data_IF_632313457887
#
_entry.id   IF_632313457887
#
_cell.length_a   1.000
_cell.length_b   1.000
_cell.length_c   1.000
_cell.angle_alpha   90.00
_cell.angle_beta   90.00
_cell.angle_gamma   90.00
#
_symmetry.space_group_name_H-M   'P 1'
#
loop_
_entity.id
_entity.type
_entity.pdbx_description
1 polymer ?
#
# COMPACT_ATOMS: atom_id res chain seq x y z
N UNK A 1 17.88 -5.11 32.62
CA UNK A 1 16.79 -5.15 31.19
C UNK A 1 15.98 -6.50 31.31
N UNK A 2 14.97 -6.10 31.24
CA UNK A 2 13.72 -6.85 31.47
C UNK A 2 13.68 -7.70 30.14
N UNK A 3 14.40 -7.69 28.71
CA UNK A 3 13.83 -8.15 27.72
C UNK A 3 15.11 -8.88 27.20
N UNK A 4 14.69 -9.75 26.15
CA UNK A 4 16.14 -10.44 25.81
C UNK A 4 16.21 -9.49 24.44
N UNK A 5 17.10 -9.56 23.76
CA UNK A 5 17.83 -8.49 22.60
C UNK A 5 16.71 -9.03 21.62
N UNK A 6 16.32 -10.24 21.08
CA UNK A 6 15.30 -10.61 20.29
C UNK A 6 14.22 -10.12 20.49
N UNK A 7 13.56 -10.26 21.66
CA UNK A 7 12.37 -9.41 21.97
C UNK A 7 12.67 -7.59 21.67
N UNK A 8 13.51 -7.13 22.25
CA UNK A 8 13.51 -5.52 21.58
C UNK A 8 13.70 -5.60 20.64
N UNK A 9 14.24 -6.33 19.36
CA UNK A 9 13.95 -6.13 18.10
C UNK A 9 13.04 -6.30 17.80
N UNK A 10 11.71 -7.16 17.85
CA UNK A 10 10.29 -7.39 17.87
C UNK A 10 9.71 -6.19 17.68
N UNK A 11 9.91 -5.86 19.50
CA UNK A 11 9.08 -4.27 19.31
C UNK A 11 9.47 -2.98 19.21
N UNK A 12 11.00 -2.91 18.52
CA UNK A 12 11.32 -1.57 17.93
C UNK A 12 10.91 -1.70 16.28
N UNK A 13 10.57 -2.75 15.85
CA UNK A 13 10.15 -2.90 14.14
C UNK A 13 8.92 -2.56 14.42
N UNK A 14 7.93 -3.40 15.34
CA UNK A 14 6.61 -3.25 15.23
C UNK A 14 6.19 -1.08 15.37
N UNK A 15 6.99 -0.92 16.60
CA UNK A 15 6.36 0.45 17.15
C UNK A 15 7.44 1.56 15.66
N UNK A 16 7.61 0.89 14.69
CA UNK A 16 7.69 1.60 13.45
C UNK A 16 6.77 1.84 12.17
N UNK A 17 5.84 0.88 12.53
CA UNK A 17 4.20 0.95 11.53
C UNK A 17 3.18 2.31 12.38
N UNK A 18 3.22 2.87 11.24
CA UNK A 18 1.91 4.19 11.24
C UNK A 18 0.83 3.71 12.35
N UNK A 19 0.89 4.03 13.54
CA UNK A 19 -0.73 4.09 14.50
C UNK A 19 -0.30 2.95 15.58
N UNK A 20 0.89 2.10 15.43
CA UNK A 20 1.39 1.52 16.77
C UNK A 20 2.78 1.82 18.04
N UNK A 21 1.80 2.28 18.90
CA UNK A 21 2.41 2.97 20.41
C UNK A 21 3.63 1.94 21.15
N UNK A 22 4.23 2.04 21.91
CA UNK A 22 4.97 1.41 22.69
C UNK A 22 4.31 0.17 23.24
N UNK A 23 3.08 0.28 23.95
CA UNK A 23 1.98 -0.89 24.45
C UNK A 23 1.63 -1.51 23.94
N UNK A 24 1.10 -0.56 21.90
CA UNK A 24 0.61 -1.81 21.41
C UNK A 24 1.61 -3.20 20.83
N UNK A 25 2.47 -2.30 20.70
CA UNK A 25 3.94 -2.90 19.79
C UNK A 25 4.33 -4.39 20.97
N UNK A 26 4.55 -4.03 22.12
CA UNK A 26 4.91 -5.08 23.21
C UNK A 26 3.88 -6.03 22.91
N UNK A 27 2.66 -6.03 23.36
CA UNK A 27 1.33 -6.82 22.77
C UNK A 27 1.72 -7.51 21.86
N UNK A 28 1.22 -6.99 20.68
CA UNK A 28 1.64 -7.69 19.21
C UNK A 28 3.29 -8.90 19.77
N UNK A 29 4.32 -8.06 19.94
CA UNK A 29 5.53 -8.92 19.85
C UNK A 29 5.01 -10.16 21.06
N UNK A 30 4.56 -10.33 22.22
CA UNK A 30 4.52 -11.09 23.02
C UNK A 30 3.23 -12.19 22.27
N UNK A 31 2.77 -11.49 21.62
CA UNK A 31 1.16 -12.50 20.65
C UNK A 31 2.46 -13.07 19.87
N UNK A 32 2.91 -12.55 18.85
CA UNK A 32 4.25 -13.56 17.98
C UNK A 32 4.84 -14.54 19.00
N UNK A 33 5.46 -14.49 19.86
CA UNK A 33 6.41 -15.36 20.20
C UNK A 33 5.38 -16.35 20.63
N UNK A 34 3.79 -16.41 20.85
CA UNK A 34 2.66 -17.81 21.35
C UNK A 34 2.68 -17.95 20.13
N UNK A 35 3.04 -17.80 18.73
CA UNK A 35 2.01 -18.41 18.01
C UNK A 35 3.12 -19.41 17.31
N UNK A 36 2.54 -20.62 16.82
CA UNK A 36 3.43 -21.60 16.59
C UNK A 36 4.39 -21.11 14.92
N UNK A 37 5.26 -22.03 14.99
CA UNK A 37 6.85 -21.17 14.62
C UNK A 37 6.07 -21.24 12.85
N UNK A 38 5.22 -21.84 12.00
CA UNK A 38 4.43 -21.84 10.91
C UNK A 38 3.70 -20.62 10.45
N UNK A 39 2.84 -20.07 11.52
CA UNK A 39 2.13 -19.37 11.59
C UNK A 39 3.21 -17.74 11.43
N UNK A 40 4.43 -17.79 12.34
CA UNK A 40 5.05 -16.83 12.29
C UNK A 40 5.97 -16.54 11.22
N UNK A 41 6.15 -17.87 9.80
CA UNK A 41 6.99 -17.95 8.93
C UNK A 41 6.02 -17.03 7.42
N UNK A 42 4.57 -17.63 8.44
CA UNK A 42 3.67 -16.84 7.06
C UNK A 42 3.42 -15.85 6.77
N UNK A 43 3.64 -15.39 8.07
CA UNK A 43 3.57 -13.71 8.43
C UNK A 43 4.76 -13.16 7.69
N UNK A 44 5.65 -13.36 8.17
CA UNK A 44 7.22 -13.12 7.37
C UNK A 44 7.02 -13.06 6.05
N UNK A 45 6.67 -13.91 5.34
CA UNK A 45 6.24 -14.48 3.87
C UNK A 45 5.72 -13.55 2.96
N UNK A 46 4.68 -13.67 3.87
CA UNK A 46 3.17 -12.42 3.08
C UNK A 46 3.46 -10.96 3.29
N UNK A 47 4.65 -10.69 3.96
CA UNK A 47 5.64 -9.39 4.13
C UNK A 47 7.10 -9.00 3.32
N UNK A 48 7.03 -9.99 3.12
CA UNK A 48 8.14 -10.11 2.28
C UNK A 48 7.78 -9.66 0.36
N UNK A 49 6.85 -10.91 0.53
CA UNK A 49 6.27 -11.29 -0.56
C UNK A 49 5.24 -9.82 -1.24
N UNK A 50 4.78 -9.18 -0.34
CA UNK A 50 3.84 -8.01 -0.92
C UNK A 50 4.66 -6.62 -1.20
N UNK A 51 5.45 -7.24 -0.15
CA UNK A 51 7.00 -5.97 -0.96
C UNK A 51 7.83 -6.22 -2.28
N UNK A 52 7.96 -7.19 -2.18
CA UNK A 52 8.95 -7.58 -3.55
C UNK A 52 8.14 -7.64 -4.58
N UNK A 53 6.77 -8.02 -4.61
CA UNK A 53 5.77 -7.99 -5.80
C UNK A 53 4.77 -7.15 -6.57
N UNK A 54 3.93 -6.39 -5.04
CA UNK A 54 3.16 -5.36 -5.81
C UNK A 54 4.27 -4.10 -6.35
N UNK A 55 3.84 -3.41 -7.34
CA UNK A 55 4.65 -2.74 -7.60
C UNK A 55 3.19 -1.40 -8.41
N UNK A 56 3.59 -0.32 -9.14
CA UNK A 56 2.46 0.65 -9.83
C UNK A 56 2.70 -0.06 -11.14
N UNK A 57 1.05 0.24 -11.36
CA UNK A 57 0.61 -0.04 -12.84
C UNK A 57 1.42 0.92 -14.10
N UNK A 58 2.02 0.56 -14.99
CA UNK A 58 3.12 1.78 -15.95
C UNK A 58 1.73 3.08 -16.48
N UNK A 59 0.34 1.66 -16.84
CA UNK A 59 -0.81 2.99 -17.32
C UNK A 59 -1.25 3.61 -16.49
N UNK A 60 -1.51 2.94 -15.11
CA UNK A 60 -2.45 4.08 -14.31
C UNK A 60 -1.70 4.79 -12.86
N UNK A 61 -0.76 3.81 -12.77
CA UNK A 61 -0.52 4.19 -11.14
C UNK A 61 -1.11 3.55 -10.03
N UNK A 62 -1.97 2.71 -10.29
CA UNK A 62 -2.49 1.89 -9.17
C UNK A 62 -1.82 0.88 -9.13
N UNK A 63 -1.74 -0.08 -7.78
CA UNK A 63 -1.11 -0.83 -7.60
C UNK A 63 -1.59 -2.50 -7.67
N UNK A 64 -0.52 -3.11 -8.16
CA UNK A 64 -0.72 -4.09 -9.22
C UNK A 64 0.74 -5.26 -8.86
N UNK A 65 0.31 -6.69 -8.96
CA UNK A 65 1.24 -7.36 -9.64
C UNK A 65 1.45 -7.65 -10.98
N UNK A 66 0.71 -7.21 -11.64
CA UNK A 66 0.49 -7.66 -13.27
C UNK A 66 0.54 -6.58 -13.85
N UNK A 67 1.74 -5.98 -15.28
CA UNK A 67 1.44 -5.34 -15.73
C UNK A 67 0.55 -5.74 -17.45
N UNK A 68 -0.47 -4.76 -18.15
CA UNK A 68 -0.93 -3.74 -16.89
C UNK A 68 -2.12 -4.15 -15.59
N UNK A 69 -2.19 -3.32 -14.79
CA UNK A 69 -3.30 -3.60 -13.96
C UNK A 69 -4.96 -4.37 -14.11
N UNK A 70 -5.65 -5.06 -13.39
CA UNK A 70 -6.64 -5.61 -14.36
C UNK A 70 -7.88 -4.85 -14.69
N UNK A 71 -7.71 -3.65 -14.02
CA UNK A 71 -8.79 -2.34 -14.11
C UNK A 71 -8.25 -2.13 -15.77
N UNK A 72 -6.85 -1.50 -16.15
CA UNK A 72 -6.41 -1.28 -17.03
C UNK A 72 -6.63 -2.27 -18.65
N UNK A 73 -6.49 -3.44 -18.28
CA UNK A 73 -7.03 -5.12 -19.01
C UNK A 73 -8.33 -5.21 -19.44
N UNK A 74 -9.11 -4.75 -18.98
CA UNK A 74 -10.52 -5.04 -18.86
C UNK A 74 -11.04 -4.31 -19.75
N UNK A 75 -11.10 -5.06 -21.10
CA UNK A 75 -11.68 -4.06 -22.05
C UNK A 75 -13.40 -3.74 -22.04
N UNK A 76 -13.99 -4.63 -20.70
CA UNK A 76 -15.79 -4.21 -20.94
C UNK A 76 -15.94 -2.59 -20.07
N UNK A 77 -14.45 -1.91 -19.57
CA UNK A 77 -14.40 -1.05 -18.89
C UNK A 77 -14.53 0.19 -19.98
N UNK A 78 -14.99 1.68 -19.94
CA UNK A 78 -15.27 2.78 -20.41
C UNK A 78 -13.53 3.56 -20.45
N UNK A 79 -12.44 3.10 -21.59
CA UNK A 79 -11.56 4.06 -21.75
C UNK A 79 -11.71 5.75 -22.14
N UNK A 80 -12.41 6.01 -22.54
CA UNK A 80 -13.00 7.72 -22.51
C UNK A 80 -13.52 8.59 -21.27
N UNK A 81 -13.29 7.26 -20.10
CA UNK A 81 -13.52 8.09 -18.89
C UNK A 81 -12.77 7.72 -18.07
N UNK A 82 -11.55 8.59 -17.29
CA UNK A 82 -10.49 8.36 -16.79
C UNK A 82 -11.17 9.07 -14.73
N UNK A 83 -10.84 8.23 -13.88
CA UNK A 83 -11.36 9.05 -12.65
C UNK A 83 -9.74 9.40 -12.06
N UNK A 84 -9.30 10.65 -11.66
CA UNK A 84 -7.67 10.77 -11.46
C UNK A 84 -8.31 10.88 -9.71
N UNK A 85 -7.38 9.72 -8.99
CA UNK A 85 -7.34 10.22 -7.41
C UNK A 85 -5.52 9.80 -7.07
N UNK A 86 -5.67 10.62 -5.91
CA UNK A 86 -4.70 11.14 -5.02
C UNK A 86 -3.89 9.70 -4.92
N UNK A 87 -4.72 8.72 -4.30
CA UNK A 87 -3.66 7.50 -4.00
C UNK A 87 -4.48 6.10 -4.33
N UNK A 88 -3.52 5.15 -4.24
CA UNK A 88 -4.17 3.69 -4.54
C UNK A 88 -5.08 3.19 -4.01
N UNK A 89 -5.35 3.66 -2.79
CA UNK A 89 -6.64 3.28 -1.79
C UNK A 89 -7.72 4.24 -2.16
N UNK A 90 -7.77 5.06 -2.84
CA UNK A 90 -9.01 5.51 -3.19
C UNK A 90 -9.62 5.62 -4.68
N UNK A 91 -8.60 4.43 -5.31
CA UNK A 91 -9.17 3.32 -6.35
C UNK A 91 -10.55 2.60 -5.48
N UNK A 92 -9.16 1.74 -4.61
CA UNK A 92 -10.41 0.77 -3.75
C UNK A 92 -11.53 1.23 -3.29
N UNK A 93 -11.64 2.50 -2.64
CA UNK A 93 -12.96 3.12 -1.97
C UNK A 93 -13.73 3.48 -3.19
N UNK A 94 -13.22 3.54 -4.31
CA UNK A 94 -14.74 3.91 -5.76
C UNK A 94 -14.83 2.43 -5.91
N UNK A 95 -13.81 1.73 -5.92
CA UNK A 95 -14.58 0.66 -7.11
C UNK A 95 -15.14 -0.12 -6.20
N UNK A 96 -15.19 -0.23 -4.40
CA UNK A 96 -16.40 -0.32 -3.64
C UNK A 96 -18.04 -0.10 -3.43
N UNK A 97 -18.22 1.23 -4.75
CA UNK A 97 -19.13 1.59 -5.07
C UNK A 97 -20.38 0.42 -5.83
N UNK A 98 -19.14 -0.14 -6.58
CA UNK A 98 -19.67 -0.76 -7.71
C UNK A 98 -20.59 0.29 -9.05
N UNK A 99 -20.51 1.96 -9.08
CA UNK A 99 -21.26 2.33 -9.58
C UNK A 99 -20.13 2.90 -10.71
N UNK A 100 -19.14 2.91 -10.52
CA UNK A 100 -17.92 3.75 -11.90
C UNK A 100 -17.52 2.36 -12.75
N UNK A 101 -17.43 2.50 -13.96
CA UNK A 101 -17.30 1.59 -15.05
C UNK A 101 -15.67 2.09 -15.89
N UNK A 102 -15.55 3.05 -15.43
CA UNK A 102 -14.51 3.81 -16.07
C UNK A 102 -13.02 3.02 -15.83
N UNK A 103 -12.32 3.97 -15.99
CA UNK A 103 -10.45 3.66 -15.82
C UNK A 103 -9.91 4.96 -14.60
N UNK A 104 -9.18 4.07 -14.10
CA UNK A 104 -8.32 5.19 -13.12
C UNK A 104 -7.21 6.22 -13.78
N UNK A 105 -6.75 7.05 -12.96
CA UNK A 105 -4.91 7.44 -13.19
C UNK A 105 -4.85 7.86 -11.45
N UNK A 106 -3.73 7.34 -10.57
CA UNK A 106 -3.83 7.72 -9.15
C UNK A 106 -2.04 8.57 -9.60
N UNK A 107 -2.12 9.39 -8.90
CA UNK A 107 -1.72 10.63 -8.78
C UNK A 107 -0.25 10.50 -8.33
N UNK A 108 -0.38 9.84 -7.12
CA UNK A 108 0.80 9.18 -6.10
C UNK A 108 1.27 10.54 -4.98
N UNK A 109 0.22 11.22 -4.48
CA UNK A 109 0.38 12.47 -3.92
C UNK A 109 -0.66 13.33 -4.55
N UNK A 110 -0.05 14.67 -3.75
CA UNK A 110 -0.72 15.49 -4.24
C UNK A 110 0.50 16.64 -3.69
N UNK A 111 -0.55 18.21 -4.99
CA UNK A 111 0.37 19.30 -4.85
C UNK A 111 0.52 20.00 -3.25
N UNK A 112 1.82 20.03 -2.44
CA UNK A 112 1.55 20.78 -1.24
C UNK A 112 2.88 21.19 -1.24
N UNK A 113 3.19 22.89 -1.28
CA UNK A 113 3.54 23.81 -1.11
C UNK A 113 4.49 24.07 -0.03
N UNK A 114 3.96 23.56 1.38
CA UNK A 114 4.07 23.48 2.61
C UNK A 114 5.66 22.30 2.82
N UNK A 115 5.26 20.91 1.95
CA UNK A 115 6.26 20.16 1.85
C UNK A 115 7.01 20.41 0.85
N UNK A 116 6.84 21.54 -0.61
CA UNK A 116 8.24 21.39 -1.07
C UNK A 116 7.46 20.21 -2.53
N UNK A 117 6.27 20.13 -2.50
CA UNK A 117 6.14 18.83 -3.70
C UNK A 117 5.01 19.97 -4.49
N UNK A 118 5.36 19.62 -5.82
CA UNK A 118 5.66 20.35 -7.02
C UNK A 118 5.01 19.74 -8.00
N UNK A 119 4.15 19.45 -9.06
CA UNK A 119 3.50 19.01 -10.32
C UNK A 119 3.97 17.99 -10.59
N UNK A 120 5.94 18.32 -10.41
CA UNK A 120 6.51 17.18 -11.03
C UNK A 120 6.81 16.05 -10.23
N UNK A 121 6.43 16.05 -9.15
CA UNK A 121 6.82 15.05 -7.92
C UNK A 121 5.73 14.09 -8.13
N UNK A 122 4.86 14.57 -8.56
CA UNK A 122 3.48 13.84 -9.03
C UNK A 122 3.15 13.29 -10.47
N UNK A 123 2.22 11.90 -10.32
CA UNK A 123 2.34 11.91 -11.96
C UNK A 123 1.43 11.96 -12.81
N UNK A 124 1.27 13.68 -12.92
CA UNK A 124 0.36 14.44 -13.88
C UNK A 124 1.15 13.99 -15.26
N UNK A 125 2.33 13.99 -15.57
CA UNK A 125 2.88 14.51 -16.99
C UNK A 125 2.27 12.57 -17.65
N UNK A 126 2.29 11.85 -16.76
CA UNK A 126 1.29 10.44 -17.83
C UNK A 126 0.20 10.34 -18.04
N UNK A 127 -0.61 11.46 -17.45
CA UNK A 127 -2.02 11.95 -17.76
C UNK A 127 -2.54 12.42 -19.42
N UNK A 128 -1.58 13.41 -19.80
CA UNK A 128 -1.46 14.44 -20.46
C UNK A 128 -1.00 13.53 -22.21
#
# INVERSE_FOLDING_TARGET
MLYSQSMLKLIEAFKRLPGVGPKTAQRLAYFIIKLPGEEVKLIAEALLEAKEKITYCSVCGNLTEEQPCQICRNMKRNRSLICVVQEPRDVSAMEKTGEYFGTYHVLQGAISPIDGVGPEDIRIKELL
#
